data_IF_255502558725
#
_entry.id   IF_255502558725
#
_cell.length_a   1.000
_cell.length_b   1.000
_cell.length_c   1.000
_cell.angle_alpha   90.00
_cell.angle_beta   90.00
_cell.angle_gamma   90.00
#
_symmetry.space_group_name_H-M   'P 1'
#
loop_
_entity.id
_entity.type
_entity.pdbx_description
1 polymer ?
#
# COMPACT_ATOMS: atom_id res chain seq x y z
N UNK A 1 1.43 -26.56 18.69
CA UNK A 1 1.71 -25.48 20.40
C UNK A 1 0.96 -24.78 20.18
N UNK A 2 0.88 -23.51 19.31
CA UNK A 2 -0.23 -23.32 19.48
C UNK A 2 -1.65 -23.24 19.32
N UNK A 3 -2.36 -24.35 18.94
CA UNK A 3 -3.25 -24.92 19.15
C UNK A 3 -4.54 -24.72 20.19
N UNK A 4 -3.51 -24.05 21.33
CA UNK A 4 -4.63 -24.35 22.67
C UNK A 4 -4.66 -22.89 23.15
N UNK A 5 -3.84 -21.66 22.33
CA UNK A 5 -4.64 -20.25 22.29
C UNK A 5 -5.56 -20.12 21.43
N UNK A 6 -5.82 -20.66 20.38
CA UNK A 6 -7.11 -20.37 19.32
C UNK A 6 -8.40 -21.22 19.85
N UNK A 7 -9.05 -19.96 20.94
CA UNK A 7 -10.60 -20.68 20.87
C UNK A 7 -11.55 -19.57 19.51
N UNK A 8 -12.07 -20.42 18.42
CA UNK A 8 -12.65 -19.62 17.98
C UNK A 8 -14.24 -19.31 19.08
N UNK A 9 -14.77 -19.76 19.32
CA UNK A 9 -15.84 -19.48 20.21
C UNK A 9 -16.35 -17.95 20.20
N UNK A 10 -15.24 -16.75 21.02
CA UNK A 10 -15.25 -15.47 20.96
C UNK A 10 -15.19 -14.90 19.79
N UNK A 11 -14.82 -15.78 18.76
CA UNK A 11 -14.96 -14.77 17.43
C UNK A 11 -15.69 -14.70 16.72
N UNK A 12 -16.30 -15.90 16.97
CA UNK A 12 -17.93 -16.28 16.03
C UNK A 12 -19.16 -15.40 16.68
N UNK A 13 -18.81 -15.34 18.00
CA UNK A 13 -20.14 -14.93 19.21
C UNK A 13 -20.15 -13.51 19.14
N UNK A 14 -19.26 -12.67 18.18
CA UNK A 14 -19.29 -10.75 18.02
C UNK A 14 -20.40 -10.90 16.87
N UNK A 15 -21.28 -11.19 16.76
CA UNK A 15 -22.36 -11.25 15.40
C UNK A 15 -23.21 -9.71 15.27
N UNK A 16 -22.56 -9.07 16.13
CA UNK A 16 -22.91 -7.23 16.03
C UNK A 16 -22.12 -7.07 15.54
N UNK A 17 -20.52 -7.16 15.09
CA UNK A 17 -19.53 -6.35 14.82
C UNK A 17 -19.29 -6.69 13.54
N UNK A 18 -19.75 -7.94 12.72
CA UNK A 18 -19.07 -8.31 11.69
C UNK A 18 -19.68 -7.43 10.53
N UNK A 19 -20.27 -6.46 10.16
CA UNK A 19 -20.51 -5.87 9.25
C UNK A 19 -19.26 -4.74 9.16
N UNK A 20 -19.29 -3.70 10.30
CA UNK A 20 -18.01 -2.84 10.43
C UNK A 20 -16.82 -3.37 10.72
N UNK A 21 -16.97 -3.76 11.52
CA UNK A 21 -14.84 -4.94 11.73
C UNK A 21 -14.51 -5.55 10.62
N UNK A 22 -15.44 -6.10 10.06
CA UNK A 22 -14.92 -6.74 8.83
C UNK A 22 -14.38 -6.32 7.54
N UNK A 23 -15.17 -4.98 7.44
CA UNK A 23 -14.98 -3.79 6.91
C UNK A 23 -13.88 -3.38 6.72
N UNK A 24 -13.51 -2.74 8.54
CA UNK A 24 -12.56 -2.33 8.54
C UNK A 24 -11.55 -3.01 8.05
N UNK A 25 -11.32 -4.34 8.97
CA UNK A 25 -9.97 -4.97 8.99
C UNK A 25 -9.35 -5.40 7.29
N UNK A 26 -10.71 -5.69 6.27
CA UNK A 26 -10.76 -5.59 4.73
C UNK A 26 -9.81 -4.43 4.40
N UNK A 27 -10.57 -2.99 4.65
CA UNK A 27 -9.78 -1.84 4.05
C UNK A 27 -8.50 -1.48 4.22
N UNK A 28 -8.37 -2.35 6.04
CA UNK A 28 -7.24 -1.95 6.65
C UNK A 28 -5.96 -2.90 5.24
N UNK A 29 -6.10 -4.30 5.72
CA UNK A 29 -5.54 -5.31 4.65
C UNK A 29 -5.44 -4.81 3.15
N UNK A 30 -6.38 -4.46 2.64
CA UNK A 30 -5.62 -3.39 1.06
C UNK A 30 -5.27 -2.05 1.74
N UNK A 31 -5.19 -1.36 2.65
CA UNK A 31 -4.40 -0.19 2.46
C UNK A 31 -2.91 -0.86 3.08
N UNK A 32 -2.52 -1.72 4.00
CA UNK A 32 -1.05 -1.88 4.74
C UNK A 32 -0.69 -2.83 3.38
N UNK A 33 -1.52 -3.37 2.82
CA UNK A 33 -0.79 -4.91 2.15
C UNK A 33 -1.00 -4.64 0.64
N UNK A 34 -2.05 -4.37 0.42
CA UNK A 34 -2.84 -4.39 -1.17
C UNK A 34 -2.08 -3.48 -1.59
N UNK A 35 -2.41 -2.05 -1.40
CA UNK A 35 -1.94 -0.97 -2.11
C UNK A 35 0.32 -0.53 -1.75
N UNK A 36 0.48 -1.41 -0.58
CA UNK A 36 1.79 -1.38 -0.92
C UNK A 36 2.72 -2.22 -1.50
N UNK A 37 1.69 -3.34 -2.34
CA UNK A 37 2.81 -3.84 -3.55
C UNK A 37 2.10 -3.30 -4.95
N UNK A 38 1.37 -1.92 -5.07
CA UNK A 38 0.78 -1.31 -6.24
C UNK A 38 2.22 -0.62 -6.92
N UNK A 39 3.03 -0.31 -6.26
CA UNK A 39 4.02 -0.08 -7.13
C UNK A 39 5.07 -1.06 -7.55
N UNK A 40 4.89 -2.21 -7.11
CA UNK A 40 6.14 -3.14 -7.49
C UNK A 40 5.19 -4.03 -8.67
N UNK A 41 4.42 -3.65 -9.23
CA UNK A 41 3.46 -4.48 -9.99
C UNK A 41 4.74 -4.37 -11.39
N UNK A 42 4.72 -3.72 -11.81
CA UNK A 42 5.56 -3.19 -12.93
C UNK A 42 7.44 -4.19 -13.06
N UNK A 43 7.66 -4.02 -11.38
CA UNK A 43 9.26 -4.82 -11.54
C UNK A 43 8.67 -6.37 -11.55
N UNK A 44 7.32 -6.38 -11.20
CA UNK A 44 7.43 -7.94 -10.97
C UNK A 44 7.03 -8.63 -13.05
N UNK A 45 6.30 -7.89 -13.45
CA UNK A 45 6.03 -7.78 -14.93
C UNK A 45 6.77 -8.05 -15.74
N UNK A 46 8.08 -7.24 -15.41
CA UNK A 46 9.10 -7.28 -16.65
C UNK A 46 10.13 -8.94 -16.65
N UNK A 47 9.94 -9.59 -15.08
CA UNK A 47 9.98 -10.64 -15.20
C UNK A 47 9.36 -12.06 -15.94
N UNK A 48 8.18 -11.61 -16.13
CA UNK A 48 6.94 -12.55 -16.54
C UNK A 48 7.54 -12.56 -18.10
N UNK A 49 7.08 -13.87 -18.88
CA UNK A 49 7.28 -14.43 -20.28
C UNK A 49 6.40 -13.24 -20.76
N UNK A 50 6.79 -13.01 -22.02
CA UNK A 50 5.36 -11.70 -22.85
C UNK A 50 4.68 -12.89 -23.70
N UNK A 51 4.84 -14.80 -23.94
CA UNK A 51 3.71 -14.98 -24.48
C UNK A 51 3.09 -15.33 -23.10
N UNK A 52 3.03 -15.01 -21.70
CA UNK A 52 2.36 -15.53 -20.73
C UNK A 52 0.76 -14.92 -20.90
N UNK A 53 -0.04 -15.16 -20.25
CA UNK A 53 -1.70 -14.38 -20.84
C UNK A 53 -1.51 -13.90 -19.48
N UNK A 54 -1.96 -12.65 -19.15
CA UNK A 54 -1.43 -11.63 -18.08
C UNK A 54 -2.59 -11.59 -16.93
N UNK A 55 -3.84 -12.69 -16.81
CA UNK A 55 -4.67 -12.64 -16.57
C UNK A 55 -4.14 -14.08 -15.24
N UNK A 56 -3.56 -15.07 -15.66
CA UNK A 56 -3.34 -15.68 -15.28
C UNK A 56 -2.07 -15.61 -14.40
N UNK A 57 -1.07 -14.81 -14.67
CA UNK A 57 0.21 -14.41 -14.35
C UNK A 57 -0.49 -13.66 -12.98
N UNK A 58 -1.54 -12.70 -13.03
CA UNK A 58 -2.15 -12.28 -12.06
C UNK A 58 -2.94 -12.95 -11.19
N UNK A 59 -3.21 -14.06 -11.62
CA UNK A 59 -4.22 -15.13 -10.65
C UNK A 59 -3.16 -15.94 -9.98
N UNK A 60 -2.30 -16.62 -10.00
CA UNK A 60 -0.78 -16.89 -9.57
C UNK A 60 -0.04 -16.11 -8.52
N UNK A 61 0.57 -14.93 -8.78
CA UNK A 61 1.18 -13.80 -8.15
C UNK A 61 -0.06 -13.16 -6.90
N UNK A 62 -1.49 -12.99 -7.21
CA UNK A 62 -2.07 -13.01 -6.01
C UNK A 62 -2.43 -13.86 -5.32
N UNK A 63 -2.40 -15.48 -5.84
CA UNK A 63 -2.84 -16.66 -5.06
C UNK A 63 -1.58 -16.66 -4.05
N UNK A 64 -0.53 -16.57 -4.78
CA UNK A 64 0.93 -17.18 -4.23
C UNK A 64 0.98 -15.98 -2.73
N UNK A 65 0.39 -14.76 -3.00
CA UNK A 65 0.72 -13.58 -1.48
C UNK A 65 -0.37 -13.62 -1.02
N UNK A 66 -1.40 -13.57 -1.25
CA UNK A 66 -2.86 -13.77 -0.65
C UNK A 66 -4.12 -14.63 0.37
N UNK A 67 -3.26 -16.17 -0.25
CA UNK A 67 -3.48 -17.24 0.75
C UNK A 67 -2.68 -17.14 1.71
N UNK A 68 -1.38 -16.99 1.75
CA UNK A 68 -1.11 -16.86 2.50
C UNK A 68 -0.55 -16.08 3.96
N UNK A 69 -1.36 -14.59 3.77
CA UNK A 69 -1.33 -13.39 3.85
C UNK A 69 -2.80 -13.57 4.56
N UNK A 70 -3.70 -14.01 3.84
CA UNK A 70 -4.96 -14.41 4.52
C UNK A 70 -5.23 -15.51 5.62
N UNK A 71 -4.50 -16.18 5.73
CA UNK A 71 -4.45 -17.27 6.57
C UNK A 71 -3.96 -16.55 8.02
N UNK A 72 -2.58 -16.17 7.75
CA UNK A 72 -1.77 -15.09 8.85
C UNK A 72 -3.01 -14.67 9.37
N UNK A 73 -3.72 -13.51 8.89
CA UNK A 73 -4.69 -12.41 9.15
C UNK A 73 -6.01 -12.96 10.17
N UNK A 74 -6.18 -14.02 8.95
CA UNK A 74 -7.49 -15.06 9.69
C UNK A 74 -6.84 -15.02 11.25
N UNK A 75 -5.23 -16.20 11.33
CA UNK A 75 -5.19 -16.36 12.21
C UNK A 75 -4.97 -15.43 13.77
N UNK A 76 -4.21 -14.32 13.32
CA UNK A 76 -4.02 -12.99 14.03
C UNK A 76 -5.36 -12.41 14.90
N UNK A 77 -6.33 -12.48 14.01
CA UNK A 77 -8.12 -12.07 14.31
C UNK A 77 -8.63 -13.16 15.37
N UNK A 78 -8.35 -14.02 15.00
CA UNK A 78 -9.34 -15.19 15.85
C UNK A 78 -7.77 -15.55 17.10
N UNK A 79 -6.65 -14.72 17.36
CA UNK A 79 -5.84 -15.23 18.17
C UNK A 79 -5.89 -13.50 19.27
N UNK A 80 -6.43 -12.29 18.94
CA UNK A 80 -6.85 -10.83 19.13
C UNK A 80 -8.01 -11.23 19.97
N UNK A 81 -8.85 -11.91 19.21
CA UNK A 81 -10.47 -11.86 19.64
C UNK A 81 -10.41 -13.55 21.26
N UNK A 82 -9.31 -14.11 21.41
CA UNK A 82 -8.73 -15.61 21.98
C UNK A 82 -8.26 -15.29 23.04
N UNK A 83 -7.37 -13.84 22.85
CA UNK A 83 -6.49 -13.62 24.34
C UNK A 83 -5.62 -12.04 24.00
N UNK A 84 -6.60 -11.25 24.35
CA UNK A 84 -6.28 -9.83 24.31
C UNK A 84 -5.10 -9.00 24.92
N UNK A 85 -4.81 -9.55 26.09
CA UNK A 85 -3.43 -9.67 26.38
C UNK A 85 -2.59 -9.92 25.70
N UNK A 86 -2.94 -11.05 25.02
CA UNK A 86 -1.42 -11.47 23.98
C UNK A 86 -1.11 -10.61 22.83
N UNK A 87 -2.35 -10.41 22.39
CA UNK A 87 -2.87 -9.84 21.28
C UNK A 87 -2.10 -7.78 20.99
N UNK A 88 -2.04 -7.66 22.43
CA UNK A 88 -1.53 -6.30 22.86
C UNK A 88 -0.19 -6.42 22.24
N UNK A 89 0.10 -7.56 23.18
CA UNK A 89 2.17 -7.55 23.44
C UNK A 89 2.50 -8.15 21.98
N UNK A 90 1.46 -8.92 21.28
CA UNK A 90 1.95 -8.93 19.79
C UNK A 90 2.08 -8.05 18.99
N UNK A 91 1.47 -7.00 19.14
CA UNK A 91 1.24 -5.57 18.44
C UNK A 91 2.67 -4.37 18.74
N UNK A 92 3.03 -4.77 19.80
CA UNK A 92 3.95 -4.02 20.36
C UNK A 92 5.70 -4.53 19.46
N UNK A 93 5.48 -5.92 20.46
CA UNK A 93 7.07 -6.92 20.62
C UNK A 93 6.40 -7.89 19.56
N UNK A 94 5.86 -8.32 18.36
CA UNK A 94 5.99 -9.50 17.91
C UNK A 94 6.85 -10.69 17.83
N UNK A 95 7.96 -10.24 17.62
CA UNK A 95 9.13 -11.32 17.73
C UNK A 95 9.64 -11.74 18.78
N UNK A 96 9.64 -10.96 20.04
CA UNK A 96 9.90 -11.41 21.22
C UNK A 96 8.36 -12.06 22.01
N UNK A 97 7.33 -11.65 21.53
CA UNK A 97 5.92 -12.29 22.03
C UNK A 97 6.11 -14.03 20.98
N UNK A 98 6.20 -14.09 19.68
CA UNK A 98 6.84 -15.52 19.70
C UNK A 98 7.02 -15.90 20.05
N UNK A 99 8.73 -15.67 20.66
CA UNK A 99 10.11 -16.14 21.01
C UNK A 99 9.40 -16.70 22.50
N UNK A 100 8.71 -16.25 23.23
CA UNK A 100 8.08 -16.66 24.51
C UNK A 100 7.24 -18.17 24.40
N UNK A 101 6.21 -17.94 23.31
CA UNK A 101 5.59 -18.89 23.53
C UNK A 101 6.06 -20.29 22.27
N UNK A 102 6.66 -20.18 22.08
CA UNK A 102 7.32 -21.38 21.00
C UNK A 102 8.68 -21.86 21.48
N UNK A 103 8.66 -22.99 21.98
CA UNK A 103 9.72 -24.23 22.45
C UNK A 103 11.28 -23.43 22.05
N UNK A 104 11.61 -23.17 23.08
CA UNK A 104 13.53 -22.98 23.36
C UNK A 104 14.10 -23.44 22.74
N UNK A 105 13.67 -24.40 21.71
CA UNK A 105 14.70 -24.58 20.43
C UNK A 105 14.60 -23.91 18.72
N UNK A 106 13.09 -23.46 19.02
CA UNK A 106 12.94 -22.48 17.75
C UNK A 106 13.53 -21.44 17.49
N UNK A 107 13.66 -21.10 19.16
CA UNK A 107 14.88 -19.44 18.95
C UNK A 107 15.55 -18.82 17.97
N UNK A 108 16.64 -19.90 17.63
CA UNK A 108 17.94 -19.68 16.61
C UNK A 108 16.85 -20.12 15.43
N UNK A 109 16.33 -20.96 15.10
CA UNK A 109 15.32 -20.90 13.43
C UNK A 109 14.54 -19.90 13.24
N UNK A 110 14.39 -19.23 14.14
CA UNK A 110 13.31 -18.05 14.39
C UNK A 110 13.93 -17.14 13.77
N UNK A 111 15.30 -16.73 14.28
CA UNK A 111 15.59 -15.39 14.35
C UNK A 111 16.42 -15.43 12.91
N UNK A 112 16.88 -16.74 12.55
CA UNK A 112 17.32 -16.97 11.18
C UNK A 112 16.49 -16.25 9.81
N UNK A 113 15.15 -17.23 10.10
CA UNK A 113 13.89 -17.33 9.28
C UNK A 113 13.61 -15.70 8.98
N UNK A 114 13.60 -15.03 10.41
CA UNK A 114 12.96 -13.77 10.93
C UNK A 114 14.37 -12.76 9.98
N UNK A 115 15.89 -12.80 10.16
CA UNK A 115 16.29 -11.58 9.82
C UNK A 115 17.18 -11.81 8.16
N UNK A 116 16.53 -13.69 7.42
CA UNK A 116 16.44 -13.51 6.38
C UNK A 116 15.14 -12.70 5.52
N UNK A 117 14.03 -13.02 6.00
CA UNK A 117 12.89 -12.45 5.81
C UNK A 117 13.06 -10.74 5.43
N UNK A 118 13.29 -9.94 6.67
CA UNK A 118 13.86 -8.66 7.07
C UNK A 118 14.83 -8.40 6.13
N UNK A 119 15.95 -9.11 5.70
CA UNK A 119 16.80 -8.85 4.73
C UNK A 119 16.34 -8.92 3.62
N UNK A 120 16.04 -9.43 3.14
CA UNK A 120 14.74 -9.78 1.61
C UNK A 120 13.98 -8.48 1.32
N UNK A 121 13.05 -8.57 2.31
CA UNK A 121 12.47 -7.17 2.49
C UNK A 121 13.30 -5.90 2.42
N UNK A 122 13.98 -5.67 3.02
CA UNK A 122 14.56 -4.45 3.07
C UNK A 122 15.55 -4.04 1.63
N UNK A 123 16.15 -5.35 1.10
CA UNK A 123 16.54 -5.72 -0.64
C UNK A 123 15.96 -5.37 -1.40
N UNK A 124 14.75 -5.80 -1.71
CA UNK A 124 13.81 -5.63 -2.64
C UNK A 124 13.35 -3.92 -2.51
N UNK A 125 12.81 -3.60 -1.50
CA UNK A 125 12.55 -2.04 -1.31
C UNK A 125 13.21 -0.98 -1.20
N UNK A 126 14.71 -1.05 -1.17
CA UNK A 126 16.19 -0.59 -1.90
C UNK A 126 16.10 -0.66 -3.31
N UNK A 127 16.21 -2.01 -3.68
CA UNK A 127 16.33 -1.88 -5.21
C UNK A 127 15.23 -1.10 -5.86
N UNK A 128 13.44 -1.35 -5.38
CA UNK A 128 12.16 -0.48 -6.14
C UNK A 128 12.96 1.01 -5.67
N UNK A 129 12.92 1.07 -4.63
CA UNK A 129 13.35 2.78 -4.10
C UNK A 129 14.60 3.69 -4.78
N UNK A 130 15.40 2.25 -5.48
CA UNK A 130 16.84 3.12 -6.19
C UNK A 130 16.67 3.10 -7.62
N UNK A 131 15.14 2.08 -8.50
CA UNK A 131 14.84 2.28 -9.56
C UNK A 131 14.13 3.39 -10.03
N UNK A 132 13.13 4.45 -8.71
CA UNK A 132 12.21 4.79 -8.57
C UNK A 132 13.14 6.74 -8.65
N UNK A 133 13.90 6.61 -7.84
CA UNK A 133 15.10 7.47 -7.93
C UNK A 133 15.96 7.88 -9.15
N UNK A 134 16.28 6.81 -9.98
CA UNK A 134 16.82 6.85 -11.23
C UNK A 134 15.76 7.32 -12.73
N UNK A 135 14.78 6.68 -11.89
CA UNK A 135 13.51 7.31 -13.12
C UNK A 135 12.97 8.87 -12.71
N UNK A 136 13.94 9.68 -11.86
CA UNK A 136 13.34 10.79 -11.77
C UNK A 136 14.25 11.77 -12.83
N UNK A 137 15.50 11.07 -12.36
CA UNK A 137 16.97 11.26 -13.19
C UNK A 137 17.77 10.60 -13.95
N UNK A 138 17.69 10.67 -15.14
CA UNK A 138 18.53 9.38 -16.01
C UNK A 138 19.99 9.81 -15.35
N UNK A 139 20.74 10.84 -15.23
CA UNK A 139 21.94 11.23 -14.84
C UNK A 139 22.58 10.21 -13.23
N UNK A 140 21.69 10.33 -12.90
CA UNK A 140 21.55 9.40 -11.21
C UNK A 140 22.06 8.05 -11.77
N UNK A 141 23.24 7.24 -11.34
CA UNK A 141 24.00 6.03 -11.30
C UNK A 141 22.77 5.48 -10.17
N UNK A 142 23.04 3.54 -10.71
CA UNK A 142 22.10 3.12 -9.58
C UNK A 142 22.53 2.46 -8.54
N UNK A 143 24.17 2.93 -7.90
CA UNK A 143 24.44 2.93 -6.46
C UNK A 143 23.96 3.83 -6.19
N UNK A 144 23.94 4.97 -6.39
CA UNK A 144 23.28 6.33 -5.92
C UNK A 144 22.39 6.47 -6.08
N UNK A 145 21.13 5.92 -6.79
CA UNK A 145 19.78 6.04 -6.54
C UNK A 145 19.54 5.36 -4.98
N UNK A 146 20.11 3.99 -4.65
CA UNK A 146 20.28 2.94 -3.71
C UNK A 146 20.18 3.98 -2.22
N UNK A 147 21.50 4.66 -2.71
CA UNK A 147 22.07 5.21 -1.20
C UNK A 147 21.09 6.31 -0.76
N UNK A 148 20.16 7.23 -1.81
CA UNK A 148 19.41 8.03 -1.89
C UNK A 148 18.20 7.24 -1.10
N UNK A 149 17.81 6.27 -1.70
CA UNK A 149 16.26 6.05 -0.99
C UNK A 149 16.70 4.96 0.39
N UNK A 150 17.85 4.31 0.84
CA UNK A 150 17.87 4.33 1.94
C UNK A 150 18.47 5.36 2.90
N UNK A 151 18.97 6.75 2.62
CA UNK A 151 19.32 7.67 3.26
C UNK A 151 17.91 8.53 3.96
N UNK A 152 16.49 8.22 2.64
CA UNK A 152 15.54 9.22 2.79
C UNK A 152 14.78 8.44 3.77
N UNK A 153 14.96 6.90 3.99
CA UNK A 153 13.93 5.59 4.53
C UNK A 153 14.58 6.06 6.24
N UNK A 154 16.26 6.29 6.36
CA UNK A 154 16.96 6.53 7.83
C UNK A 154 16.02 7.65 8.50
N UNK A 155 16.34 8.96 6.99
CA UNK A 155 15.96 10.11 7.65
C UNK A 155 14.65 10.41 8.27
N UNK A 156 13.66 9.33 7.44
CA UNK A 156 12.15 9.49 7.67
C UNK A 156 12.09 8.27 9.40
N UNK A 157 12.62 7.16 9.28
CA UNK A 157 12.65 6.49 10.30
C UNK A 157 13.70 7.52 11.71
N UNK A 158 14.60 8.38 11.21
CA UNK A 158 15.02 9.23 12.86
C UNK A 158 13.67 10.40 12.78
N UNK A 159 13.33 10.79 11.76
CA UNK A 159 12.30 11.63 12.11
C UNK A 159 10.61 11.16 13.36
N UNK A 160 10.49 9.94 13.05
CA UNK A 160 9.71 9.58 13.36
C UNK A 160 10.10 8.91 15.07
N UNK A 161 11.45 8.46 15.30
CA UNK A 161 11.69 8.30 16.51
C UNK A 161 12.24 9.60 17.65
N UNK A 162 12.38 10.80 16.72
CA UNK A 162 12.40 12.12 17.40
C UNK A 162 11.27 12.71 18.01
N UNK A 163 10.04 12.18 16.85
CA UNK A 163 8.66 12.84 17.08
C UNK A 163 8.06 12.48 18.44
N UNK A 164 6.81 12.99 19.01
CA UNK A 164 5.80 12.80 20.07
C UNK A 164 4.76 11.86 19.90
N UNK A 165 5.03 11.34 18.51
CA UNK A 165 4.06 9.82 18.04
C UNK A 165 4.50 8.65 18.20
N UNK A 166 5.88 8.52 18.49
CA UNK A 166 6.93 6.98 18.56
C UNK A 166 6.84 6.19 17.59
N UNK A 167 7.39 5.34 17.02
CA UNK A 167 7.51 4.20 16.20
C UNK A 167 6.19 3.39 16.16
N UNK A 168 5.58 3.23 17.19
CA UNK A 168 4.28 2.04 17.67
C UNK A 168 3.01 2.91 16.94
N UNK A 169 2.48 4.26 17.30
CA UNK A 169 1.63 4.88 16.83
C UNK A 169 2.03 5.50 15.27
N UNK A 170 3.15 6.15 14.83
CA UNK A 170 3.31 5.85 13.43
C UNK A 170 3.44 4.97 12.57
N UNK A 171 3.83 3.77 12.56
CA UNK A 171 3.63 2.46 12.22
C UNK A 171 2.07 2.06 12.10
N UNK A 172 1.38 2.46 12.73
CA UNK A 172 0.13 2.19 12.30
C UNK A 172 -0.84 3.11 11.52
N UNK A 173 -0.41 4.94 11.96
CA UNK A 173 -1.31 5.68 10.73
C UNK A 173 -0.57 6.04 9.66
N UNK A 174 0.23 6.02 9.56
CA UNK A 174 1.56 6.34 8.43
C UNK A 174 1.15 5.38 7.64
N UNK A 175 0.98 4.18 7.26
CA UNK A 175 0.45 3.38 6.09
C UNK A 175 -0.72 3.50 5.73
N UNK A 176 -1.46 3.61 6.50
CA UNK A 176 -2.91 4.54 5.83
C UNK A 176 -3.34 5.70 5.44
N UNK A 177 -2.27 6.60 5.79
CA UNK A 177 -2.52 8.18 5.64
C UNK A 177 -1.34 7.61 4.40
N UNK A 178 -0.24 7.24 3.91
CA UNK A 178 0.13 7.15 2.77
C UNK A 178 -0.51 6.29 1.49
N UNK A 179 -1.28 5.40 2.18
CA UNK A 179 -2.13 4.17 1.39
C UNK A 179 -3.28 5.11 0.80
N UNK A 180 -3.61 6.82 0.63
CA UNK A 180 -4.72 7.35 0.23
C UNK A 180 -4.16 7.98 -1.00
N UNK A 181 -2.88 8.56 -1.12
CA UNK A 181 -2.90 8.89 -2.44
C UNK A 181 -1.87 8.05 -3.11
N UNK A 182 -1.48 6.59 -2.95
CA UNK A 182 -1.50 5.44 -3.45
C UNK A 182 -2.39 4.71 -3.87
N UNK A 183 -3.64 4.94 -3.47
CA UNK A 183 -5.01 4.64 -4.07
C UNK A 183 -5.51 5.17 -4.85
N UNK A 184 -5.28 7.05 -4.75
CA UNK A 184 -5.42 7.50 -6.17
C UNK A 184 -4.60 7.86 -7.07
N UNK A 185 -3.50 7.48 -7.10
CA UNK A 185 -2.35 7.13 -8.35
C UNK A 185 -2.94 5.41 -8.62
N UNK A 186 -2.96 4.54 -8.17
CA UNK A 186 -3.21 3.47 -8.44
C UNK A 186 -4.74 3.35 -9.35
N UNK A 187 -5.69 3.76 -9.03
CA UNK A 187 -7.47 4.08 -9.50
C UNK A 187 -6.89 5.26 -10.94
N UNK A 188 -6.03 6.29 -10.88
CA UNK A 188 -5.87 6.39 -12.18
C UNK A 188 -4.90 5.93 -13.37
N UNK A 189 -4.04 5.34 -12.81
CA UNK A 189 -2.74 4.44 -13.45
C UNK A 189 -3.82 3.21 -13.82
N UNK A 190 -4.51 2.65 -13.01
CA UNK A 190 -4.81 1.53 -13.45
C UNK A 190 -6.08 1.50 -14.74
N UNK A 191 -7.20 2.57 -14.29
CA UNK A 191 -8.40 2.53 -15.28
C UNK A 191 -7.28 3.45 -16.61
N UNK A 192 -6.23 4.20 -16.46
CA UNK A 192 -6.07 4.72 -17.58
C UNK A 192 -5.46 3.45 -18.54
N UNK A 193 -4.98 2.38 -17.94
CA UNK A 193 -3.82 1.12 -18.61
C UNK A 193 -5.14 0.26 -19.16
N UNK A 194 -6.50 0.07 -18.67
CA UNK A 194 -7.12 -0.74 -19.14
C UNK A 194 -8.25 -0.27 -20.03
N UNK A 195 -8.55 1.53 -20.15
CA UNK A 195 -9.25 1.76 -21.69
C UNK A 195 -8.38 2.21 -22.28
N UNK A 196 -6.89 2.07 -22.39
CA UNK A 196 -5.92 2.23 -23.64
C UNK A 196 -5.83 1.01 -24.72
N UNK A 197 -6.05 1.20 -25.73
CA UNK A 197 -6.41 0.41 -27.21
C UNK A 197 -5.14 -0.42 -27.54
N UNK A 198 -4.51 0.93 -27.49
CA UNK A 198 -2.91 0.18 -28.11
C UNK A 198 -1.67 0.17 -27.05
N UNK A 199 -1.10 -0.24 -26.90
CA UNK A 199 0.23 -0.33 -25.97
C UNK A 199 1.19 1.05 -25.96
N UNK A 200 1.55 1.40 -24.47
CA UNK A 200 2.60 2.53 -24.61
C UNK A 200 3.86 2.52 -25.74
N UNK A 201 4.38 3.84 -26.35
CA UNK A 201 5.13 3.91 -26.99
C UNK A 201 6.46 3.82 -26.10
N UNK A 202 7.18 2.70 -25.82
CA UNK A 202 8.70 2.84 -24.99
C UNK A 202 9.50 4.39 -25.56
N UNK A 203 9.54 4.52 -26.82
CA UNK A 203 10.42 5.54 -27.50
C UNK A 203 9.99 7.01 -26.57
N UNK A 204 8.69 7.66 -26.80
CA UNK A 204 8.17 9.00 -26.96
C UNK A 204 8.20 8.64 -24.76
N UNK A 205 8.16 7.90 -24.43
CA UNK A 205 8.23 7.71 -22.64
C UNK A 205 9.86 8.54 -22.23
N UNK A 206 10.85 7.87 -22.74
CA UNK A 206 11.80 8.64 -22.67
C UNK A 206 12.48 9.48 -22.76
N UNK A 207 11.59 10.08 -23.76
CA UNK A 207 12.03 11.78 -24.33
C UNK A 207 11.03 12.51 -24.55
N UNK A 208 11.49 14.40 -23.01
CA UNK A 208 10.73 15.27 -23.67
C UNK A 208 9.81 15.99 -25.05
N UNK A 209 8.48 15.67 -25.03
CA UNK A 209 8.17 16.69 -26.08
C UNK A 209 7.63 15.27 -26.92
N UNK A 210 7.62 13.93 -26.99
CA UNK A 210 7.47 13.01 -27.76
C UNK A 210 5.87 12.95 -27.89
N UNK A 211 4.97 11.49 -27.90
CA UNK A 211 4.01 11.80 -27.87
C UNK A 211 2.77 12.07 -26.42
N UNK A 212 3.43 11.67 -25.30
CA UNK A 212 3.14 12.18 -24.07
C UNK A 212 3.46 13.38 -24.10
N UNK A 213 2.35 13.87 -23.47
CA UNK A 213 2.67 15.65 -22.18
C UNK A 213 3.43 15.10 -20.78
N UNK A 214 4.71 16.35 -20.78
CA UNK A 214 5.44 15.78 -19.94
C UNK A 214 4.36 15.90 -18.49
N UNK A 215 4.02 16.86 -18.66
CA UNK A 215 2.72 17.31 -17.06
C UNK A 215 1.04 17.04 -18.05
N UNK A 216 0.39 15.75 -17.02
CA UNK A 216 -0.89 15.97 -17.48
C UNK A 216 -1.89 16.57 -16.40
N UNK A 217 -1.79 17.65 -16.40
CA UNK A 217 -2.39 19.12 -15.34
C UNK A 217 -4.08 18.17 -15.07
N UNK A 218 -4.71 17.84 -15.81
CA UNK A 218 -5.76 16.92 -15.31
C UNK A 218 -5.83 16.01 -14.81
N UNK A 219 -4.47 15.13 -14.75
CA UNK A 219 -4.24 13.92 -13.60
C UNK A 219 -3.86 14.52 -12.35
N UNK A 220 -2.93 14.97 -12.68
CA UNK A 220 -2.14 16.15 -11.29
C UNK A 220 -3.08 16.51 -10.76
N UNK A 221 -3.77 17.12 -10.84
CA UNK A 221 -5.07 18.02 -10.37
C UNK A 221 -6.22 17.01 -9.68
N UNK A 222 -6.23 15.87 -10.60
CA UNK A 222 -7.12 15.12 -10.08
C UNK A 222 -6.66 14.23 -8.99
N UNK A 223 -5.29 13.80 -8.84
CA UNK A 223 -4.68 13.16 -7.78
C UNK A 223 -4.87 14.00 -7.03
N UNK A 224 -4.31 15.09 -6.50
CA UNK A 224 -4.11 16.22 -5.75
C UNK A 224 -5.47 16.43 -4.85
N UNK A 225 -6.84 16.28 -5.69
CA UNK A 225 -7.98 16.84 -5.04
C UNK A 225 -8.55 15.48 -4.29
N UNK A 226 -8.30 14.28 -5.42
CA UNK A 226 -8.58 13.04 -4.55
C UNK A 226 -7.83 12.52 -3.55
N UNK A 227 -6.54 12.74 -3.33
CA UNK A 227 -5.92 12.56 -2.08
C UNK A 227 -6.63 13.67 -0.78
N UNK A 228 -7.06 15.32 -0.67
CA UNK A 228 -7.52 16.00 0.13
C UNK A 228 -8.74 15.39 0.69
N UNK A 229 -9.48 14.79 -0.75
CA UNK A 229 -10.77 14.29 -0.46
C UNK A 229 -10.17 13.14 0.44
N UNK A 230 -9.80 11.82 -0.02
CA UNK A 230 -9.34 10.95 0.71
C UNK A 230 -8.66 10.99 1.87
N UNK A 231 -7.61 12.05 2.64
CA UNK A 231 -7.19 12.56 3.72
C UNK A 231 -8.23 13.25 4.70
N UNK A 232 -9.41 13.58 4.34
CA UNK A 232 -10.68 13.94 4.76
C UNK A 232 -11.67 12.68 5.43
N UNK A 233 -11.37 11.95 5.75
CA UNK A 233 -12.20 10.55 5.13
C UNK A 233 -12.04 9.44 6.14
N UNK A 234 -10.35 9.67 6.15
CA UNK A 234 -9.56 8.79 7.53
C UNK A 234 -9.88 9.18 8.65
N UNK A 235 -8.99 8.55 9.74
CA UNK A 235 -8.69 8.30 11.21
C UNK A 235 -8.21 9.63 11.49
N UNK A 236 -8.47 10.64 11.74
CA UNK A 236 -7.27 11.40 12.96
C UNK A 236 -6.22 11.29 13.12
N UNK A 237 -5.35 10.86 12.58
CA UNK A 237 -4.51 10.29 12.93
C UNK A 237 -3.67 10.98 13.94
N UNK A 238 -2.24 10.53 14.92
CA UNK A 238 -1.53 11.04 15.96
C UNK A 238 -0.75 12.36 15.85
N UNK A 239 -0.70 13.16 16.47
CA UNK A 239 0.67 14.31 16.56
C UNK A 239 -0.01 15.16 15.35
N UNK A 240 0.79 14.76 14.83
CA UNK A 240 1.11 15.53 13.24
C UNK A 240 0.23 15.27 12.10
N UNK A 241 -0.43 14.14 12.09
CA UNK A 241 -1.57 13.36 11.57
C UNK A 241 -2.91 13.54 12.17
N UNK A 242 -3.28 14.79 12.80
CA UNK A 242 -4.47 15.38 13.76
C UNK A 242 -4.82 16.11 12.70
N UNK A 243 -4.38 16.46 11.39
CA UNK A 243 -5.43 17.42 10.40
C UNK A 243 -6.34 16.88 9.54
N UNK A 244 -6.08 15.20 10.10
CA UNK A 244 -6.79 14.38 9.20
C UNK A 244 -8.01 13.96 9.06
N UNK A 245 -9.12 13.61 8.67
CA UNK A 245 -10.76 13.86 9.13
C UNK A 245 -11.40 14.67 9.45
N UNK A 246 -10.60 15.58 8.58
CA UNK A 246 -11.75 17.06 8.76
C UNK A 246 -12.69 17.20 7.82
N UNK A 247 -13.33 16.36 6.66
CA UNK A 247 -14.62 15.94 6.13
C UNK A 247 -15.59 15.19 6.82
N UNK A 248 -15.02 14.05 7.87
CA UNK A 248 -15.93 13.66 8.80
C UNK A 248 -15.98 14.66 9.97
N UNK A 249 -15.13 15.37 10.19
CA UNK A 249 -15.35 16.45 11.59
C UNK A 249 -17.23 17.69 10.81
N UNK A 250 -16.61 17.87 9.47
CA UNK A 250 -17.74 18.89 8.57
C UNK A 250 -18.74 18.18 8.47
N UNK A 251 -18.27 17.21 8.46
CA UNK A 251 -20.14 15.74 8.59
C UNK A 251 -20.64 16.09 9.83
N UNK A 252 -19.83 16.41 10.48
CA UNK A 252 -20.93 15.74 12.04
C UNK A 252 -20.62 14.04 12.88
N UNK A 253 -18.94 13.47 11.51
CA UNK A 253 -19.28 12.70 12.28
C UNK A 253 -17.64 12.34 12.63
N UNK A 254 -17.26 11.99 14.40
CA UNK A 254 -16.67 11.56 14.75
C UNK A 254 -15.42 11.42 14.19
N UNK A 255 -14.21 12.17 13.92
CA UNK A 255 -12.86 11.90 13.20
C UNK A 255 -12.03 10.50 13.89
N UNK A 256 -12.70 10.26 15.19
CA UNK A 256 -12.08 9.23 16.09
C UNK A 256 -12.97 8.33 16.44
N UNK A 257 -13.97 8.13 15.56
CA UNK A 257 -15.21 6.92 15.94
C UNK A 257 -15.16 6.08 15.36
N UNK A 258 -15.87 5.08 15.22
CA UNK A 258 -15.37 3.48 14.68
C UNK A 258 -15.88 3.68 13.03
N UNK A 259 -16.63 4.09 12.63
CA UNK A 259 -16.24 5.15 11.16
C UNK A 259 -15.09 5.16 10.60
N UNK A 260 -14.60 5.77 11.16
CA UNK A 260 -13.38 6.99 10.91
C UNK A 260 -12.03 6.24 10.61
N UNK A 261 -12.07 4.76 11.89
CA UNK A 261 -11.23 3.80 11.73
C UNK A 261 -11.20 2.92 10.42
N UNK A 262 -12.43 3.02 9.96
CA UNK A 262 -12.85 1.95 8.90
C UNK A 262 -11.51 2.50 7.81
N UNK A 263 -11.01 4.20 7.80
CA UNK A 263 -10.33 4.38 6.29
C UNK A 263 -10.94 4.45 5.19
N UNK A 264 -12.05 4.45 4.89
CA UNK A 264 -12.96 4.70 3.88
C UNK A 264 -11.90 5.65 2.83
N UNK A 265 -11.69 6.38 3.52
CA UNK A 265 -11.53 7.77 2.51
C UNK A 265 -9.81 7.29 1.39
N UNK A 266 -9.17 5.61 1.56
CA UNK A 266 -8.52 4.75 1.03
C UNK A 266 -9.33 4.84 -0.55
N UNK A 267 -10.95 3.73 -0.05
CA UNK A 267 -11.18 2.98 -0.75
C UNK A 267 -12.00 4.31 -2.04
N UNK A 268 -12.44 5.38 -1.19
CA UNK A 268 -12.80 6.83 -1.92
C UNK A 268 -11.94 6.91 -2.88
N UNK A 269 -11.17 7.51 -2.46
CA UNK A 269 -9.75 7.61 -3.08
C UNK A 269 -8.90 6.79 -4.39
N UNK A 270 -9.41 5.48 -4.11
CA UNK A 270 -9.23 4.51 -5.36
C UNK A 270 -10.08 4.61 -6.18
N UNK A 271 -11.42 4.63 -5.97
CA UNK A 271 -13.07 4.91 -6.53
C UNK A 271 -13.08 6.36 -7.26
N UNK A 272 -12.67 7.39 -6.77
CA UNK A 272 -12.20 8.18 -7.38
C UNK A 272 -11.23 8.15 -8.78
N UNK A 273 -10.44 8.39 -8.28
CA UNK A 273 -9.12 8.17 -9.34
C UNK A 273 -9.53 7.05 -10.17
N UNK A 274 -10.34 5.66 -10.35
CA UNK A 274 -10.66 4.89 -11.23
C UNK A 274 -11.46 5.58 -12.10
N UNK A 275 -12.73 6.22 -11.65
CA UNK A 275 -13.42 7.31 -12.52
C UNK A 275 -12.81 8.41 -13.37
N UNK A 276 -11.96 8.97 -12.72
CA UNK A 276 -11.16 9.91 -13.37
C UNK A 276 -10.75 9.57 -14.54
N UNK A 277 -10.10 8.66 -15.17
CA UNK A 277 -9.99 8.72 -17.04
C UNK A 277 -10.91 8.32 -17.61
N UNK A 278 -12.08 7.63 -17.48
CA UNK A 278 -13.05 7.43 -18.15
C UNK A 278 -13.73 8.78 -18.35
N UNK A 279 -13.83 9.28 -17.05
CA UNK A 279 -15.28 10.65 -17.38
C UNK A 279 -14.05 12.04 -18.25
N UNK A 280 -12.31 12.12 -17.91
CA UNK A 280 -12.13 13.27 -18.09
C UNK A 280 -10.87 13.05 -19.10
N UNK A 281 -10.34 11.41 -19.41
CA UNK A 281 -9.26 11.13 -19.62
C UNK A 281 -9.20 10.76 -20.45
N UNK A 282 -10.43 10.09 -21.92
CA UNK A 282 -10.62 9.30 -22.74
C UNK A 282 -10.19 10.11 -24.32
N UNK A 283 -10.60 11.35 -24.02
CA UNK A 283 -10.10 12.33 -25.91
C UNK A 283 -8.28 12.43 -25.62
N UNK A 284 -7.69 12.60 -24.41
CA UNK A 284 -6.33 12.68 -24.62
C UNK A 284 -5.64 11.50 -24.69
N UNK A 285 -6.46 10.40 -24.18
CA UNK A 285 -5.60 8.95 -24.54
C UNK A 285 -6.09 9.09 -25.99
N UNK A 286 -6.91 9.25 -26.34
CA UNK A 286 -7.49 9.22 -28.14
C UNK A 286 -6.58 9.66 -28.98
N UNK A 287 -6.29 10.98 -28.46
CA UNK A 287 -5.16 11.94 -29.59
C UNK A 287 -3.86 11.07 -29.23
N UNK A 288 -3.31 10.20 -28.06
CA UNK A 288 -2.05 9.76 -27.94
C UNK A 288 -1.68 8.66 -28.92
N UNK A 289 -3.26 8.07 -28.72
CA UNK A 289 -3.26 6.41 -29.57
C UNK A 289 -2.75 7.18 -30.97
N UNK A 290 -3.55 7.85 -31.89
CA UNK A 290 -3.40 8.17 -32.67
C UNK A 290 -2.30 8.92 -33.50
N UNK A 291 -1.39 9.34 -32.78
CA UNK A 291 -0.34 10.32 -32.79
C UNK A 291 0.51 9.56 -33.95
N UNK A 292 1.62 9.52 -34.65
CA UNK A 292 2.40 8.66 -35.25
C UNK A 292 3.35 8.08 -34.19
N UNK A 293 3.70 7.02 -34.20
CA UNK A 293 5.34 6.67 -33.55
C UNK A 293 6.04 7.24 -34.09
N UNK A 294 6.70 7.99 -33.15
CA UNK A 294 8.07 9.29 -33.41
C UNK A 294 9.10 8.28 -34.13
N UNK A 295 9.39 8.33 -35.55
CA UNK A 295 10.76 8.24 -36.57
C UNK A 295 10.94 9.58 -36.41
N UNK A 296 12.23 9.48 -36.12
CA UNK A 296 13.31 10.56 -36.19
C UNK A 296 14.40 9.98 -35.29
#
# INVERSE_FOLDING_TARGET
MTAGLIDPGPALADSTGIGLGALTGTILVFAYFGLAWATSSADLARYQREDSPGRTSMLWANLGLGLPALVLICFGAVLAASHPAQAAAFAIDPVGSLARILPGWTGIPLLLVGTLTLLSAINLNLYSGGLAVTAADSRITRPVGVLLAALGTAILVVLILVSRTGLADASLALPVTLAVPVAAWTGLFCAEVVIRRSPLDTRSLLHRGGRYADWRWVNVGALAVITVVGYGLIESGPGWLAWQGFLLAWAGIDPHGGLAATALGVLVALVLGLITPPVLGIPAIRRQEAAPSGHR
#
